data_IF_876406124213
#
_entry.id   IF_876406124213
#
_cell.length_a   1.000
_cell.length_b   1.000
_cell.length_c   1.000
_cell.angle_alpha   90.00
_cell.angle_beta   90.00
_cell.angle_gamma   90.00
#
_symmetry.space_group_name_H-M   'P 1'
#
loop_
_entity.id
_entity.type
_entity.pdbx_description
1 polymer ?
#
# COMPACT_ATOMS: atom_id res chain seq x y z
N UNK A 1 -36.50 13.86 -49.93
CA UNK A 1 -36.83 12.55 -48.57
C UNK A 1 -35.81 12.73 -47.63
N UNK A 2 -35.97 13.33 -46.86
CA UNK A 2 -34.86 13.67 -45.18
C UNK A 2 -34.96 12.25 -44.65
N UNK A 3 -33.67 11.57 -44.64
CA UNK A 3 -33.68 10.15 -43.65
C UNK A 3 -32.74 10.71 -42.75
N UNK A 4 -33.87 10.86 -41.39
CA UNK A 4 -33.15 10.79 -40.24
C UNK A 4 -32.62 9.84 -39.51
N UNK A 5 -31.15 9.57 -39.55
CA UNK A 5 -30.61 8.39 -38.99
C UNK A 5 -30.30 8.91 -37.39
N UNK A 6 -30.87 8.66 -36.84
CA UNK A 6 -30.54 8.61 -35.20
C UNK A 6 -29.12 8.01 -34.98
N UNK A 7 -28.41 7.95 -34.95
CA UNK A 7 -27.12 7.82 -34.45
C UNK A 7 -27.88 7.71 -32.45
N UNK A 8 -28.23 6.47 -32.06
CA UNK A 8 -28.19 6.20 -30.82
C UNK A 8 -27.15 5.79 -30.13
N UNK A 9 -26.19 6.60 -30.30
CA UNK A 9 -24.39 6.25 -29.51
C UNK A 9 -24.98 5.31 -28.31
N UNK A 10 -24.86 4.56 -28.14
CA UNK A 10 -25.25 3.72 -26.79
C UNK A 10 -23.88 4.14 -25.59
N UNK A 11 -24.21 5.14 -25.19
CA UNK A 11 -23.58 5.85 -23.51
C UNK A 11 -23.53 4.23 -22.85
N UNK A 12 -22.46 3.61 -22.86
CA UNK A 12 -22.30 2.25 -22.10
C UNK A 12 -21.55 3.38 -20.66
N UNK A 13 -22.93 3.85 -19.61
CA UNK A 13 -22.57 3.88 -18.41
C UNK A 13 -21.77 3.08 -17.66
N UNK A 14 -20.62 2.99 -17.23
CA UNK A 14 -20.08 2.29 -16.73
C UNK A 14 -20.42 3.57 -15.47
N UNK A 15 -21.33 2.24 -14.53
CA UNK A 15 -20.61 2.64 -13.19
C UNK A 15 -19.79 2.82 -12.46
N UNK A 16 -18.91 3.80 -12.92
CA UNK A 16 -17.28 3.80 -12.32
C UNK A 16 -17.56 3.61 -10.62
N UNK A 17 -16.77 3.01 -10.16
CA UNK A 17 -16.18 2.57 -8.84
C UNK A 17 -16.11 3.99 -8.66
N UNK A 18 -16.50 5.11 -7.54
CA UNK A 18 -15.82 5.70 -7.45
C UNK A 18 -14.94 6.43 -7.12
N UNK A 19 -13.42 6.68 -7.85
CA UNK A 19 -11.95 6.51 -7.36
C UNK A 19 -11.94 7.50 -6.22
N UNK A 20 -12.89 8.65 -6.03
CA UNK A 20 -12.14 9.58 -5.10
C UNK A 20 -12.75 9.11 -3.78
N UNK A 21 -14.37 8.53 -3.54
CA UNK A 21 -14.33 7.99 -2.42
C UNK A 21 -13.01 6.99 -1.36
N UNK A 22 -12.82 6.33 -2.42
CA UNK A 22 -11.52 5.37 -1.64
C UNK A 22 -10.75 5.97 -1.49
N UNK A 23 -10.03 6.88 -1.98
CA UNK A 23 -8.89 8.28 -2.39
C UNK A 23 -9.21 8.85 -0.96
N UNK A 24 -10.58 9.39 -0.94
CA UNK A 24 -10.71 10.27 0.70
C UNK A 24 -10.69 9.67 1.69
N UNK A 25 -11.37 8.31 1.70
CA UNK A 25 -11.20 7.30 3.07
C UNK A 25 -9.93 7.36 3.45
N UNK A 26 -8.99 6.81 2.38
CA UNK A 26 -7.73 6.92 2.72
C UNK A 26 -7.18 7.94 3.13
N UNK A 27 -7.45 8.87 2.75
CA UNK A 27 -6.23 10.73 3.01
C UNK A 27 -6.83 10.64 4.15
N UNK A 28 -7.95 10.15 4.70
CA UNK A 28 -8.56 10.78 5.98
C UNK A 28 -7.86 9.87 7.23
N UNK A 29 -7.47 8.68 6.83
CA UNK A 29 -6.69 7.86 7.83
C UNK A 29 -5.48 9.03 9.06
N UNK A 30 -5.64 8.73 10.25
CA UNK A 30 -4.36 8.92 11.02
C UNK A 30 -3.90 7.93 10.76
N UNK A 31 -2.55 7.97 10.69
CA UNK A 31 -1.36 7.37 10.98
C UNK A 31 -1.17 7.36 12.24
N UNK A 32 -0.65 6.46 12.89
CA UNK A 32 -0.34 6.97 14.61
C UNK A 32 1.54 7.07 14.10
N UNK A 33 2.21 7.58 15.67
CA UNK A 33 3.44 7.99 14.94
C UNK A 33 4.63 6.38 15.20
N UNK A 34 5.18 6.65 13.98
CA UNK A 34 5.91 5.68 13.07
C UNK A 34 7.45 5.49 13.81
N UNK A 35 7.38 4.47 14.51
CA UNK A 35 9.12 4.30 15.43
C UNK A 35 9.97 3.27 14.55
N UNK A 36 11.04 3.42 14.76
CA UNK A 36 11.98 2.51 14.19
C UNK A 36 13.13 1.97 15.26
N UNK A 37 12.60 0.29 15.15
CA UNK A 37 13.57 -0.10 15.94
C UNK A 37 14.97 0.12 15.77
N UNK A 38 15.71 0.58 16.67
CA UNK A 38 17.32 0.71 16.67
C UNK A 38 18.32 0.07 16.13
N UNK A 39 18.11 -1.21 16.86
CA UNK A 39 18.94 -2.43 16.16
C UNK A 39 19.04 -2.92 14.81
N UNK A 40 18.12 -2.95 14.35
CA UNK A 40 17.74 -3.05 12.63
C UNK A 40 18.30 -1.67 11.80
N UNK A 41 19.37 -2.73 11.18
CA UNK A 41 20.34 -1.66 9.96
C UNK A 41 19.72 -0.57 9.21
N UNK A 42 18.47 -1.10 8.65
CA UNK A 42 17.63 0.25 7.89
C UNK A 42 17.27 0.99 8.56
N UNK A 43 16.90 0.63 10.04
CA UNK A 43 16.46 2.09 10.48
C UNK A 43 17.77 3.04 10.69
N UNK A 44 18.70 2.83 10.44
CA UNK A 44 20.05 3.81 10.96
C UNK A 44 20.38 4.35 10.13
N UNK A 45 19.43 3.96 8.60
CA UNK A 45 19.62 4.39 7.51
C UNK A 45 18.31 4.96 6.85
N UNK A 46 17.10 5.00 7.67
CA UNK A 46 16.20 5.36 6.79
C UNK A 46 15.86 7.01 6.36
N UNK A 47 16.66 7.82 6.83
CA UNK A 47 16.55 8.77 6.10
C UNK A 47 16.73 9.10 4.87
N UNK A 48 18.40 8.00 4.51
CA UNK A 48 19.04 8.02 2.93
C UNK A 48 18.03 7.53 2.17
N UNK A 49 17.34 6.26 2.75
CA UNK A 49 16.07 5.62 1.78
C UNK A 49 15.14 6.34 1.92
N UNK A 50 14.60 7.54 2.79
CA UNK A 50 13.32 8.10 2.44
C UNK A 50 13.50 9.31 1.44
N UNK A 51 15.03 9.82 1.42
CA UNK A 51 15.12 10.56 0.28
C UNK A 51 15.47 10.29 -0.83
N UNK A 52 15.57 9.02 -1.19
CA UNK A 52 15.68 8.06 -2.40
C UNK A 52 14.82 8.18 -2.97
N UNK A 53 13.65 7.31 -2.11
CA UNK A 53 12.29 7.23 -2.46
C UNK A 53 11.49 8.56 -3.33
N UNK A 54 11.99 9.83 -2.39
CA UNK A 54 11.04 10.94 -2.60
C UNK A 54 11.87 11.10 -4.38
N UNK A 55 13.22 11.24 -4.13
CA UNK A 55 13.75 11.69 -5.37
C UNK A 55 13.69 10.71 -6.51
N UNK A 56 13.42 9.66 -6.53
CA UNK A 56 13.93 8.61 -7.83
C UNK A 56 12.48 7.91 -7.86
N UNK A 57 12.45 7.96 -9.13
CA UNK A 57 11.15 6.87 -9.52
C UNK A 57 11.47 5.16 -9.01
N UNK A 58 12.37 4.11 -9.04
CA UNK A 58 12.70 3.44 -8.78
C UNK A 58 13.83 3.49 -7.77
N UNK A 59 14.00 2.60 -6.83
CA UNK A 59 14.93 2.47 -5.83
C UNK A 59 15.29 0.99 -5.27
N UNK A 60 16.24 0.65 -5.84
CA UNK A 60 17.16 -0.49 -4.89
C UNK A 60 18.00 -0.64 -3.70
N UNK A 61 17.16 -1.35 -2.44
CA UNK A 61 17.49 -0.96 -1.58
C UNK A 61 18.45 -2.54 -1.07
N UNK A 62 19.78 -2.42 -0.93
CA UNK A 62 20.10 -3.40 -0.66
C UNK A 62 20.52 -4.06 0.45
N UNK A 63 21.12 -5.39 1.15
CA UNK A 63 21.09 -5.62 2.41
C UNK A 63 20.49 -6.45 2.86
N UNK A 64 21.58 -7.32 4.27
CA UNK A 64 21.31 -8.82 4.54
C UNK A 64 19.97 -9.36 4.70
N UNK A 65 19.86 -10.71 5.05
CA UNK A 65 18.23 -11.04 5.62
C UNK A 65 17.97 -10.54 6.76
N UNK A 66 17.38 -10.09 7.40
CA UNK A 66 17.33 -9.51 8.56
C UNK A 66 17.56 -7.74 9.13
N UNK A 67 18.04 -7.23 8.12
CA UNK A 67 18.10 -5.90 8.09
C UNK A 67 17.31 -5.31 8.31
N UNK A 68 15.73 -5.79 8.13
CA UNK A 68 14.50 -4.60 8.29
C UNK A 68 13.81 -4.36 7.11
N UNK A 69 14.42 -4.71 6.15
CA UNK A 69 14.04 -4.25 4.56
C UNK A 69 12.30 -4.30 4.40
N UNK A 70 12.12 -5.74 4.23
CA UNK A 70 10.37 -6.11 4.31
C UNK A 70 9.84 -5.27 5.45
N UNK A 71 9.80 -5.08 6.63
CA UNK A 71 8.76 -4.78 7.82
C UNK A 71 9.06 -2.91 7.88
N UNK A 72 10.47 -2.32 7.36
CA UNK A 72 10.88 -1.27 8.29
C UNK A 72 10.44 -0.37 6.49
N UNK A 73 10.38 -0.77 5.34
CA UNK A 73 10.26 0.18 4.33
C UNK A 73 8.94 0.31 3.83
N UNK A 74 7.89 -0.15 3.97
CA UNK A 74 6.63 0.35 4.16
C UNK A 74 6.49 1.46 5.39
N UNK A 75 6.53 1.05 6.11
CA UNK A 75 6.87 2.33 6.94
C UNK A 75 7.54 3.83 6.59
N UNK A 76 8.20 3.50 6.45
CA UNK A 76 9.03 5.05 5.15
C UNK A 76 8.28 5.54 4.63
N UNK A 77 7.52 4.61 3.36
CA UNK A 77 6.50 5.20 2.68
C UNK A 77 5.54 5.70 3.34
N UNK A 78 4.91 5.20 4.35
CA UNK A 78 3.89 5.68 5.01
C UNK A 78 4.42 7.22 5.71
N UNK A 79 5.26 7.44 6.61
CA UNK A 79 5.75 8.53 6.98
C UNK A 79 6.10 9.53 5.57
N UNK A 80 6.66 9.13 4.46
CA UNK A 80 6.39 10.16 3.24
C UNK A 80 5.13 10.56 2.86
N UNK A 81 3.83 10.04 3.63
CA UNK A 81 2.91 10.29 3.02
C UNK A 81 2.15 9.27 1.72
N UNK A 82 2.44 8.65 1.33
CA UNK A 82 2.64 7.74 0.30
C UNK A 82 1.26 6.43 0.81
N UNK A 83 0.56 5.64 0.14
CA UNK A 83 -0.83 5.15 0.35
C UNK A 83 -1.54 6.33 0.57
N UNK A 84 -1.53 7.25 0.38
CA UNK A 84 -3.18 8.03 0.74
C UNK A 84 -4.00 8.11 -0.76
N UNK A 85 -3.33 8.47 -2.03
CA UNK A 85 -4.11 8.50 -3.68
C UNK A 85 -3.69 7.23 -3.85
N UNK A 86 -3.32 6.27 -3.87
CA UNK A 86 -2.90 4.68 -4.38
C UNK A 86 -2.10 4.39 -2.89
N UNK A 87 -2.70 2.76 -2.59
CA UNK A 87 -2.04 2.05 -1.98
C UNK A 87 -0.70 1.33 -2.71
N UNK A 88 0.09 1.71 -1.12
CA UNK A 88 1.61 0.70 -1.41
C UNK A 88 1.00 -0.57 -1.37
N UNK A 89 1.55 -1.40 -2.88
CA UNK A 89 1.40 -2.43 -3.21
C UNK A 89 2.57 -3.26 -2.15
N UNK A 90 2.37 -4.07 -1.60
CA UNK A 90 4.00 -4.92 -1.07
C UNK A 90 3.82 -6.55 -1.56
N UNK A 91 4.45 -7.11 -2.33
CA UNK A 91 4.80 -8.12 -2.69
C UNK A 91 5.35 -9.25 -2.00
N UNK A 92 4.89 -10.23 -1.64
CA UNK A 92 5.66 -11.34 -1.34
C UNK A 92 5.63 -12.73 -2.07
N UNK A 93 6.52 -13.84 -2.13
CA UNK A 93 6.13 -14.92 -2.85
C UNK A 93 5.56 -16.11 -2.34
N UNK A 94 5.54 -16.24 -1.00
CA UNK A 94 4.62 -17.00 -0.30
C UNK A 94 3.81 -16.36 0.59
N UNK A 95 2.25 -16.95 0.73
CA UNK A 95 1.07 -17.07 1.43
C UNK A 95 1.39 -16.55 2.84
N UNK A 96 2.28 -17.50 3.88
CA UNK A 96 2.24 -17.56 4.91
C UNK A 96 3.23 -16.03 5.32
N UNK A 97 4.36 -15.47 4.00
CA UNK A 97 5.08 -14.66 4.55
C UNK A 97 4.28 -13.42 3.96
N UNK A 98 3.41 -13.39 3.60
CA UNK A 98 2.77 -12.12 3.08
C UNK A 98 1.73 -11.72 4.54
N UNK A 99 0.98 -12.78 4.73
CA UNK A 99 0.28 -12.90 6.09
C UNK A 99 0.85 -12.17 7.49
N UNK A 100 2.26 -13.11 7.75
CA UNK A 100 3.27 -12.60 8.76
C UNK A 100 3.88 -11.51 8.81
N UNK A 101 4.20 -11.26 7.79
CA UNK A 101 4.82 -9.33 7.12
C UNK A 101 3.55 -8.51 7.47
N UNK A 102 2.17 -8.55 7.10
CA UNK A 102 1.32 -7.77 6.92
C UNK A 102 0.65 -7.64 8.72
N UNK A 103 0.85 -8.79 9.47
CA UNK A 103 1.01 -8.94 10.90
C UNK A 103 1.58 -7.91 11.68
N UNK A 104 3.05 -7.90 11.10
CA UNK A 104 4.43 -7.58 11.89
C UNK A 104 4.22 -5.98 11.43
N UNK A 105 3.91 -5.69 10.56
CA UNK A 105 3.81 -4.07 10.39
C UNK A 105 2.90 -3.44 10.68
N UNK A 106 2.08 -4.18 10.80
CA UNK A 106 0.29 -3.54 11.21
C UNK A 106 0.81 -3.64 12.85
N UNK A 107 1.27 -4.71 14.05
CA UNK A 107 1.76 -4.59 15.06
C UNK A 107 2.58 -3.54 15.63
N UNK A 108 3.57 -2.78 14.78
CA UNK A 108 4.81 -2.02 14.71
C UNK A 108 4.08 -0.66 14.69
N UNK A 109 3.38 -0.38 13.89
CA UNK A 109 2.10 0.41 13.69
C UNK A 109 0.91 0.73 14.89
N UNK A 110 0.89 -0.03 16.19
CA UNK A 110 -0.01 -0.23 16.76
C UNK A 110 -1.37 -0.23 16.58
N UNK A 111 -2.12 -0.90 15.21
CA UNK A 111 -3.42 -1.12 14.38
C UNK A 111 -3.19 -2.86 14.34
N UNK A 112 -4.69 -2.97 13.82
CA UNK A 112 -5.32 -3.87 13.79
C UNK A 112 -5.11 -4.59 12.49
N UNK A 113 -4.82 -5.81 12.03
CA UNK A 113 -4.66 -6.01 10.49
C UNK A 113 -6.24 -5.94 9.93
N UNK A 114 -6.07 -5.28 8.20
CA UNK A 114 -7.67 -5.23 7.92
C UNK A 114 -7.72 -3.62 8.09
N UNK A 115 -7.15 -2.54 9.02
CA UNK A 115 -7.20 -1.40 8.84
C UNK A 115 -6.18 -0.78 8.07
N UNK A 116 -5.13 -0.10 8.62
CA UNK A 116 -4.40 0.39 7.91
C UNK A 116 -3.19 -0.28 6.75
N UNK A 117 -3.05 -1.56 7.38
CA UNK A 117 -2.75 -2.74 7.07
C UNK A 117 -3.37 -3.82 6.38
N UNK A 118 -3.63 -4.21 5.47
CA UNK A 118 -4.22 -4.90 4.81
C UNK A 118 -3.36 -6.18 4.31
N UNK A 119 -4.02 -7.20 4.14
CA UNK A 119 -3.21 -8.23 3.20
C UNK A 119 -4.43 -9.03 2.23
N UNK A 120 -3.56 -9.70 0.95
CA UNK A 120 -4.49 -10.24 0.05
C UNK A 120 -3.91 -11.57 -0.62
N UNK A 121 -3.78 -12.73 -0.16
CA UNK A 121 -3.67 -13.96 -1.03
C UNK A 121 -4.52 -14.52 -1.56
N UNK A 122 -4.60 -15.35 -2.51
CA UNK A 122 -5.46 -16.37 -3.18
C UNK A 122 -6.82 -16.61 -1.97
N UNK A 123 -8.21 -16.56 -2.42
CA UNK A 123 -9.20 -16.54 -1.58
C UNK A 123 -9.31 -15.27 -0.25
N UNK A 124 -8.52 -15.40 -0.19
CA UNK A 124 -8.64 -13.88 0.97
C UNK A 124 -8.11 -12.30 0.89
N UNK A 125 -8.96 -11.80 1.29
CA UNK A 125 -8.07 -10.47 1.63
C UNK A 125 -8.95 -10.05 2.59
N UNK A 126 -8.15 -9.36 3.69
CA UNK A 126 -8.07 -8.95 5.10
C UNK A 126 -7.78 -7.07 5.00
N UNK A 127 -8.59 -7.05 3.79
CA UNK A 127 -8.67 -5.07 4.07
C UNK A 127 -9.47 -4.37 3.63
N UNK A 128 -9.38 -2.69 3.99
CA UNK A 128 -10.84 -2.11 4.08
C UNK A 128 -10.52 -0.52 2.61
N UNK A 129 -10.96 -0.31 3.03
CA UNK A 129 -11.06 1.37 1.89
C UNK A 129 -10.07 2.14 2.92
N UNK A 130 -9.94 1.90 4.12
CA UNK A 130 -8.99 2.78 5.00
C UNK A 130 -6.88 2.37 4.57
N UNK A 131 -7.55 0.94 4.05
CA UNK A 131 -5.90 0.12 4.28
C UNK A 131 -4.97 0.97 2.86
N UNK A 132 -3.64 1.23 3.60
CA UNK A 132 -3.05 2.25 3.18
C UNK A 132 -1.60 1.07 2.43
N UNK A 133 -1.81 0.27 3.19
CA UNK A 133 -0.36 -0.70 2.78
C UNK A 133 -1.24 -1.98 2.51
N UNK A 134 -0.96 -2.63 1.44
CA UNK A 134 -1.68 -3.98 1.11
C UNK A 134 -0.36 -5.36 0.58
N UNK A 135 -0.04 -5.94 1.65
CA UNK A 135 0.84 -7.12 1.53
C UNK A 135 -0.05 -8.35 0.68
N UNK A 136 0.78 -8.52 -0.45
CA UNK A 136 -0.20 -9.52 -0.90
C UNK A 136 0.96 -10.31 -1.97
N UNK A 137 0.73 -11.81 -2.58
CA UNK A 137 1.22 -12.69 -2.98
C UNK A 137 1.40 -11.94 -4.88
N UNK A 138 2.37 -12.64 -5.56
CA UNK A 138 2.51 -12.44 -6.67
C UNK A 138 1.48 -12.88 -7.45
N UNK A 139 0.61 -14.08 -6.96
CA UNK A 139 0.04 -14.94 -7.83
C UNK A 139 -1.71 -14.63 -7.27
#
# INVERSE_FOLDING_TARGET
VADTGLDRSHERSTAGRNPSRRAQARRAVVVPPITYPEQLPVSARRREISAAIRDHQVVIVAGETGSGKTTQIPKILLELGRGRDGQIGHTQPRRIAARTVAERIAFELGTSLGEIVGYQVRFTDESSERTLVKVMTDG
#
